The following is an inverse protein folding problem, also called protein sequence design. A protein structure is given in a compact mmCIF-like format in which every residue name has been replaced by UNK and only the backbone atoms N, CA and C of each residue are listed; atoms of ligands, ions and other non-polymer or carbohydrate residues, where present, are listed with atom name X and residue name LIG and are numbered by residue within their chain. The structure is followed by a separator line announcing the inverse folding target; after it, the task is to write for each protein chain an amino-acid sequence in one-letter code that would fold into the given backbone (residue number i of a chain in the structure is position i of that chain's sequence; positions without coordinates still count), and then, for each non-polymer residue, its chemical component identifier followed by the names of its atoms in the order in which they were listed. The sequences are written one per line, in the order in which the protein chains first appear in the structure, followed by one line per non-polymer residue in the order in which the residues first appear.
data_IF_415546913223
#
_entry.id   IF_415546913223
#
_cell.length_a   1.000
_cell.length_b   1.000
_cell.length_c   1.000
_cell.angle_alpha   90.00
_cell.angle_beta   90.00
_cell.angle_gamma   90.00
#
_symmetry.space_group_name_H-M   'P 1'
#
loop_
_entity.id
_entity.type
_entity.pdbx_description
1 polymer ?
#
# COMPACT_ATOMS: atom_id res chain seq x y z
N UNK A 1 15.96 -8.92 -25.07
CA UNK A 1 16.52 -9.79 -24.25
C UNK A 1 16.19 -9.48 -23.40
N UNK A 2 15.66 -10.58 -22.33
CA UNK A 2 15.65 -11.18 -21.19
C UNK A 2 16.46 -10.85 -20.16
N UNK A 3 16.81 -9.78 -19.69
CA UNK A 3 17.88 -9.32 -18.45
C UNK A 3 17.60 -9.17 -17.20
N UNK A 4 18.84 -9.85 -16.18
CA UNK A 4 18.01 -9.80 -14.88
C UNK A 4 19.11 -9.67 -13.80
N UNK A 5 19.39 -8.49 -13.46
CA UNK A 5 20.12 -7.73 -12.73
C UNK A 5 20.12 -8.11 -10.74
N UNK A 6 18.91 -8.87 -10.50
CA UNK A 6 18.16 -8.69 -9.04
C UNK A 6 18.40 -10.36 -9.00
N UNK A 7 19.43 -10.73 -8.49
CA UNK A 7 19.67 -12.11 -7.82
C UNK A 7 19.81 -11.76 -6.35
N UNK A 8 19.27 -11.54 -5.00
CA UNK A 8 19.47 -11.79 -3.87
C UNK A 8 19.80 -13.00 -3.42
N UNK A 9 21.31 -13.19 -2.74
CA UNK A 9 22.12 -14.16 -2.07
C UNK A 9 22.16 -14.29 -0.94
N UNK A 10 21.74 -14.87 0.16
CA UNK A 10 22.41 -14.60 1.53
C UNK A 10 23.41 -16.25 1.98
N UNK A 11 24.11 -15.90 2.60
CA UNK A 11 24.74 -16.69 3.29
C UNK A 11 24.53 -17.63 4.20
N UNK A 12 24.21 -18.92 4.14
CA UNK A 12 23.60 -20.43 4.96
C UNK A 12 24.80 -20.60 5.40
N UNK A 13 25.90 -20.39 5.39
CA UNK A 13 26.89 -21.26 6.48
C UNK A 13 27.55 -22.37 5.78
N UNK A 14 26.54 -22.98 4.66
CA UNK A 14 26.94 -24.12 3.86
C UNK A 14 27.33 -23.60 2.44
N UNK A 15 28.05 -25.06 1.63
CA UNK A 15 28.34 -24.79 0.26
C UNK A 15 26.68 -25.22 -0.23
N UNK A 16 26.48 -24.18 -1.19
CA UNK A 16 25.31 -24.85 -1.39
C UNK A 16 25.13 -24.49 -3.25
N UNK A 17 24.76 -25.39 -4.18
CA UNK A 17 24.88 -24.87 -5.51
C UNK A 17 23.47 -24.79 -5.71
N UNK A 18 22.53 -23.99 -6.01
CA UNK A 18 21.34 -23.23 -6.46
C UNK A 18 21.05 -23.43 -7.94
N UNK A 19 19.85 -23.06 -8.18
CA UNK A 19 19.15 -22.86 -9.57
C UNK A 19 18.48 -21.51 -9.79
N UNK A 20 18.03 -20.50 -10.39
CA UNK A 20 16.84 -19.75 -10.38
C UNK A 20 16.41 -20.06 -11.83
N UNK A 21 14.76 -19.85 -11.16
CA UNK A 21 13.84 -20.69 -12.53
C UNK A 21 12.98 -18.99 -12.48
N UNK A 22 12.72 -19.17 -13.39
CA UNK A 22 11.88 -17.80 -13.91
C UNK A 22 11.16 -18.45 -14.94
N UNK A 23 9.49 -18.28 -14.83
CA UNK A 23 9.01 -18.36 -15.89
C UNK A 23 8.03 -17.06 -16.54
N UNK A 24 7.41 -16.88 -17.42
CA UNK A 24 6.82 -15.31 -17.60
C UNK A 24 5.35 -16.28 -18.80
N UNK A 25 4.35 -15.09 -18.38
CA UNK A 25 3.13 -15.44 -18.99
C UNK A 25 2.85 -14.20 -19.30
N UNK A 26 2.84 -14.30 -21.01
CA UNK A 26 2.88 -12.90 -21.52
C UNK A 26 1.15 -12.46 -22.04
N UNK A 27 0.69 -11.66 -22.12
CA UNK A 27 -0.35 -11.75 -23.02
C UNK A 27 -0.64 -12.39 -24.25
N UNK A 28 -1.92 -12.14 -24.90
CA UNK A 28 -2.20 -12.66 -26.08
C UNK A 28 -1.63 -11.86 -27.51
N UNK A 29 -1.23 -11.66 -28.54
CA UNK A 29 -0.51 -11.12 -29.70
C UNK A 29 -1.43 -10.01 -29.45
N UNK A 30 -1.00 -8.92 -29.42
CA UNK A 30 -2.07 -7.64 -30.26
C UNK A 30 -3.13 -6.85 -28.81
N UNK A 31 -2.82 -7.58 -28.02
CA UNK A 31 -4.16 -7.55 -26.66
C UNK A 31 -3.18 -5.55 -26.21
N UNK A 32 -3.80 -4.97 -25.57
CA UNK A 32 -3.11 -3.30 -24.99
C UNK A 32 -3.62 -3.13 -24.03
N UNK A 33 -3.28 -3.15 -22.80
CA UNK A 33 -3.64 -3.04 -21.50
C UNK A 33 -4.40 -1.78 -21.17
N UNK A 34 -5.56 -1.93 -20.61
CA UNK A 34 -6.08 -0.70 -20.16
C UNK A 34 -5.60 0.51 -19.44
N UNK A 35 -4.82 -0.61 -18.39
CA UNK A 35 -3.95 0.49 -17.67
C UNK A 35 -2.28 0.21 -17.57
N UNK A 36 -2.34 1.17 -18.03
CA UNK A 36 0.08 1.23 -17.43
C UNK A 36 0.50 1.24 -16.36
N UNK A 37 0.72 0.05 -16.00
CA UNK A 37 1.47 -0.13 -14.15
C UNK A 37 2.50 0.43 -14.27
N UNK A 38 3.28 1.20 -13.75
CA UNK A 38 4.59 1.48 -12.42
C UNK A 38 4.35 0.70 -10.97
N UNK A 39 5.91 0.38 -10.93
CA UNK A 39 5.80 0.31 -9.68
C UNK A 39 6.84 1.03 -9.42
N UNK A 40 5.95 2.11 -9.00
CA UNK A 40 6.42 3.60 -7.92
C UNK A 40 6.94 2.87 -6.41
N UNK A 41 8.37 3.00 -6.36
CA UNK A 41 8.39 2.60 -4.67
C UNK A 41 8.05 3.81 -3.88
N UNK A 42 7.59 3.10 -2.48
CA UNK A 42 7.43 4.49 -1.88
C UNK A 42 8.03 3.77 -0.50
N UNK A 43 9.09 4.72 -0.51
CA UNK A 43 10.52 4.63 0.18
C UNK A 43 10.76 5.88 1.14
N UNK A 44 11.94 5.29 2.23
CA UNK A 44 12.65 6.18 3.03
C UNK A 44 13.68 5.55 3.47
N UNK A 45 14.66 5.91 2.64
CA UNK A 45 16.16 4.98 3.35
C UNK A 45 17.23 5.90 3.80
N UNK A 46 16.83 7.38 4.00
CA UNK A 46 17.37 8.41 4.04
C UNK A 46 18.02 8.60 5.70
N UNK A 47 17.05 8.42 6.42
CA UNK A 47 17.03 8.48 8.07
C UNK A 47 16.47 7.36 8.64
N UNK A 48 16.37 5.95 8.37
CA UNK A 48 16.92 4.51 9.06
C UNK A 48 17.70 4.49 10.34
N UNK A 49 17.24 5.04 11.43
CA UNK A 49 17.97 4.64 12.62
C UNK A 49 17.18 4.27 13.55
N UNK A 50 18.07 2.37 13.81
CA UNK A 50 16.98 1.78 14.42
C UNK A 50 17.73 1.68 15.32
N UNK A 51 17.77 2.19 16.81
CA UNK A 51 18.32 2.35 18.16
C UNK A 51 18.56 0.69 18.65
N UNK A 52 19.59 0.59 19.46
CA UNK A 52 20.16 -0.79 20.04
C UNK A 52 19.42 -1.15 21.00
N UNK A 53 18.61 -2.36 21.31
CA UNK A 53 18.09 -2.76 22.27
C UNK A 53 16.77 -2.09 22.48
N UNK A 54 16.27 -1.64 21.84
CA UNK A 54 14.88 -0.97 21.37
C UNK A 54 14.27 -1.43 20.54
N UNK A 55 12.76 -1.92 21.57
CA UNK A 55 11.44 -2.02 20.20
C UNK A 55 10.29 -1.43 20.16
N UNK A 56 9.67 -1.05 19.09
CA UNK A 56 8.48 -0.11 18.79
C UNK A 56 9.18 0.72 17.99
N UNK A 57 9.92 1.06 17.52
CA UNK A 57 10.67 2.14 16.82
C UNK A 57 9.94 2.37 15.26
N UNK A 58 9.85 3.34 15.46
CA UNK A 58 9.13 3.94 13.99
C UNK A 58 9.27 4.39 12.55
N UNK A 59 9.24 3.87 12.08
CA UNK A 59 9.52 4.84 10.54
C UNK A 59 8.10 5.32 9.92
N UNK A 60 9.13 6.31 8.81
CA UNK A 60 7.92 6.95 8.00
C UNK A 60 8.37 7.06 6.98
N UNK A 61 7.79 7.57 5.44
CA UNK A 61 7.68 7.33 4.61
C UNK A 61 6.43 8.13 3.94
N UNK A 62 6.61 9.06 2.91
CA UNK A 62 5.64 9.52 2.06
C UNK A 62 6.07 10.02 0.61
N UNK A 63 4.95 9.89 -0.01
CA UNK A 63 4.75 9.80 -2.16
C UNK A 63 3.57 10.81 -2.16
N UNK A 64 3.48 11.79 -2.52
CA UNK A 64 2.67 12.91 -3.35
C UNK A 64 2.13 12.10 -4.29
N UNK A 65 1.34 11.20 -4.43
CA UNK A 65 0.68 10.90 -6.33
C UNK A 65 0.30 11.84 -6.95
N UNK A 66 1.07 11.57 -8.40
CA UNK A 66 1.14 12.61 -9.61
C UNK A 66 -0.28 12.83 -9.92
N UNK A 67 -0.95 11.64 -10.19
CA UNK A 67 -2.26 11.21 -10.73
C UNK A 67 -3.23 10.94 -10.07
N UNK A 68 -4.13 10.55 -10.54
CA UNK A 68 -5.53 9.50 -10.08
C UNK A 68 -4.80 7.88 -10.04
N UNK A 69 -4.64 7.47 -8.69
CA UNK A 69 -4.14 6.57 -8.58
C UNK A 69 -4.81 5.01 -8.07
N UNK A 70 -4.92 4.08 -8.65
CA UNK A 70 -5.23 2.45 -8.41
C UNK A 70 -4.46 1.84 -7.67
N UNK A 71 -4.53 1.69 -6.02
CA UNK A 71 -3.63 0.75 -5.65
C UNK A 71 -3.51 -1.15 -5.96
N UNK A 72 -2.95 -1.52 -6.39
CA UNK A 72 -3.20 -3.29 -6.92
C UNK A 72 -3.23 -3.91 -5.75
N UNK A 73 -1.88 -3.59 -5.36
CA UNK A 73 -0.72 -4.64 -3.82
C UNK A 73 -0.54 -3.54 -3.27
N UNK A 74 -0.17 -4.38 -1.94
CA UNK A 74 0.94 -3.64 -1.13
C UNK A 74 1.69 -4.64 -0.99
N UNK A 75 3.01 -4.36 -0.93
CA UNK A 75 4.27 -5.83 -0.20
C UNK A 75 5.02 -4.58 0.39
N UNK A 76 4.87 -5.03 2.04
CA UNK A 76 5.65 -4.37 2.85
C UNK A 76 7.25 -4.99 3.02
N UNK A 77 7.92 -3.76 2.72
CA UNK A 77 9.32 -4.33 2.78
C UNK A 77 10.65 -3.97 3.74
N UNK A 78 10.53 -4.43 4.87
CA UNK A 78 11.74 -4.70 5.82
C UNK A 78 12.83 -5.43 5.69
N UNK A 79 13.88 -5.39 6.44
CA UNK A 79 14.77 -6.34 6.77
C UNK A 79 14.48 -6.81 8.52
N UNK A 80 15.12 -7.21 9.06
CA UNK A 80 15.37 -8.36 10.43
C UNK A 80 14.45 -7.90 11.40
N UNK A 81 14.96 -6.24 11.76
CA UNK A 81 13.89 -5.58 12.76
C UNK A 81 12.33 -5.12 12.55
N UNK A 82 12.25 -5.65 11.25
CA UNK A 82 10.76 -5.16 10.61
C UNK A 82 9.50 -6.32 11.78
N UNK A 83 8.37 -5.73 11.78
CA UNK A 83 7.69 -6.57 12.76
C UNK A 83 6.05 -5.92 11.91
N UNK A 84 5.56 -5.12 11.98
CA UNK A 84 4.49 -4.72 11.11
C UNK A 84 4.89 -3.27 9.99
N UNK A 85 4.13 -3.06 9.38
CA UNK A 85 4.35 -1.69 7.61
C UNK A 85 2.88 -1.29 7.69
N UNK A 86 2.06 -0.77 7.97
CA UNK A 86 0.66 0.28 7.35
C UNK A 86 1.43 1.02 6.11
N UNK A 87 0.28 0.62 5.70
CA UNK A 87 0.05 1.62 4.41
C UNK A 87 -1.41 2.79 4.68
N UNK A 88 -1.48 4.38 4.48
CA UNK A 88 -1.76 5.14 4.49
C UNK A 88 -2.78 6.15 3.34
N UNK A 89 -3.66 6.08 3.17
CA UNK A 89 -3.92 7.34 2.18
C UNK A 89 -4.61 8.82 2.77
N UNK A 90 -3.94 9.88 2.75
CA UNK A 90 -3.92 11.10 3.46
C UNK A 90 -4.26 11.93 2.31
N UNK A 91 -5.92 12.69 2.47
CA UNK A 91 -6.30 13.25 0.95
C UNK A 91 -7.28 14.31 1.65
N UNK A 92 -7.19 15.51 1.48
CA UNK A 92 -8.18 16.99 1.87
C UNK A 92 -7.86 16.82 3.52
N UNK A 93 -8.45 16.62 4.41
CA UNK A 93 -8.21 16.47 5.89
C UNK A 93 -8.40 14.98 6.56
N UNK A 94 -8.68 14.05 5.92
CA UNK A 94 -9.21 12.47 5.92
C UNK A 94 -7.44 11.80 5.65
N UNK A 95 -7.29 11.39 7.33
CA UNK A 95 -6.03 10.45 6.83
C UNK A 95 -6.96 8.72 7.34
N UNK A 96 -6.54 7.83 6.41
CA UNK A 96 -6.96 6.43 6.35
C UNK A 96 -6.03 5.26 6.02
N UNK A 97 -6.18 4.40 6.81
CA UNK A 97 -5.30 3.16 6.85
C UNK A 97 -5.76 2.02 5.60
N UNK A 98 -5.61 1.76 4.35
CA UNK A 98 -5.75 1.03 3.82
C UNK A 98 -5.51 -0.22 3.68
N UNK A 99 -4.27 -0.73 4.48
CA UNK A 99 -3.89 -1.65 4.88
C UNK A 99 -2.67 -2.07 6.17
N UNK A 100 -2.66 -2.69 6.66
CA UNK A 100 -1.63 -2.84 7.98
C UNK A 100 -1.16 -4.04 7.92
N UNK A 101 -0.29 -4.76 7.65
CA UNK A 101 0.05 -6.20 8.15
C UNK A 101 1.41 -6.25 9.18
N UNK A 102 1.11 -7.53 9.54
CA UNK A 102 2.16 -8.18 10.55
C UNK A 102 3.49 -8.41 9.23
N UNK A 103 4.72 -8.75 9.78
CA UNK A 103 5.78 -8.84 9.36
C UNK A 103 6.70 -9.80 9.28
N UNK A 104 7.40 -10.87 9.19
CA UNK A 104 8.31 -11.88 9.14
C UNK A 104 8.87 -11.54 8.24
N UNK A 105 10.52 -11.41 8.17
CA UNK A 105 11.48 -11.15 7.17
C UNK A 105 11.56 -12.18 6.53
N UNK A 106 11.50 -13.48 6.69
CA UNK A 106 11.10 -14.89 6.55
C UNK A 106 10.53 -15.10 5.51
N UNK A 107 8.98 -14.29 5.38
CA UNK A 107 7.68 -14.34 4.75
C UNK A 107 7.60 -13.27 4.37
N UNK A 108 8.30 -12.40 3.49
CA UNK A 108 7.85 -11.96 2.46
C UNK A 108 6.91 -11.80 1.49
N UNK A 109 5.75 -11.46 1.38
CA UNK A 109 4.72 -11.23 0.89
C UNK A 109 3.81 -9.73 -0.24
N UNK A 110 3.67 -10.13 -1.15
CA UNK A 110 2.94 -9.28 -2.04
C UNK A 110 1.33 -9.56 -1.46
N UNK A 111 0.22 -8.47 -0.74
CA UNK A 111 -1.07 -8.72 -0.59
C UNK A 111 -1.58 -7.72 -1.97
N UNK A 112 -2.26 -9.01 -2.48
CA UNK A 112 -2.86 -8.07 -3.61
C UNK A 112 -4.33 -7.75 -2.94
N UNK A 113 -4.56 -6.63 -3.23
CA UNK A 113 -6.70 -6.34 -2.98
C UNK A 113 -7.29 -6.91 -3.92
N UNK A 114 -8.56 -7.34 -3.21
CA UNK A 114 -9.34 -7.86 -3.98
C UNK A 114 -9.84 -6.90 -5.01
N UNK A 115 -11.03 -7.45 -5.98
CA UNK A 115 -10.92 -6.82 -7.16
C UNK A 115 -12.46 -6.10 -6.49
N UNK A 116 -12.28 -4.80 -6.93
CA UNK A 116 -13.57 -3.81 -6.68
C UNK A 116 -13.09 -4.01 -5.14
N UNK A 117 -12.16 -4.06 -4.17
CA UNK A 117 -11.14 -3.22 -2.98
C UNK A 117 -10.02 -2.47 -3.57
N UNK A 118 -9.77 -2.47 -4.44
CA UNK A 118 -8.72 -1.72 -4.96
C UNK A 118 -8.87 -0.31 -4.38
N UNK A 119 -7.69 0.59 -3.84
CA UNK A 119 -8.00 1.90 -3.32
C UNK A 119 -7.97 3.02 -4.73
N UNK A 120 -8.59 3.56 -4.79
CA UNK A 120 -9.31 4.38 -5.91
C UNK A 120 -8.87 6.03 -5.12
N UNK A 121 -7.81 6.16 -5.51
CA UNK A 121 -6.89 7.55 -4.92
C UNK A 121 -6.76 8.42 -5.58
N UNK A 122 -7.65 9.77 -5.89
CA UNK A 122 -7.62 11.22 -6.34
C UNK A 122 -6.14 11.73 -6.66
N UNK A 123 -5.62 12.03 -7.63
CA UNK A 123 -4.51 12.93 -7.79
C UNK A 123 -4.32 13.86 -6.60
N UNK A 124 -2.93 14.19 -5.86
CA UNK A 124 -2.50 14.69 -5.02
C UNK A 124 -3.10 14.02 -3.18
N UNK A 125 -3.26 12.91 -3.55
CA UNK A 125 -3.10 11.81 -2.01
C UNK A 125 -1.67 11.86 -1.70
N UNK A 126 -1.45 12.05 -0.46
CA UNK A 126 -0.33 11.68 0.29
C UNK A 126 -0.13 10.14 0.83
N UNK A 127 0.57 9.64 0.14
CA UNK A 127 0.83 7.72 0.86
C UNK A 127 1.70 8.13 1.68
N UNK A 128 1.20 7.41 2.66
CA UNK A 128 2.43 7.43 4.23
C UNK A 128 2.24 5.92 4.27
N UNK A 129 3.82 5.38 4.48
CA UNK A 129 3.74 4.22 5.15
C UNK A 129 4.56 4.03 6.17
N UNK A 130 4.26 3.24 7.60
CA UNK A 130 4.61 3.23 8.71
C UNK A 130 5.00 1.94 8.71
N UNK A 131 6.53 1.99 9.56
CA UNK A 131 7.17 0.70 9.53
C UNK A 131 7.46 0.74 10.90
N UNK A 132 7.22 -0.51 11.77
CA UNK A 132 7.93 -0.81 13.08
C UNK A 132 8.48 -1.87 13.08
N UNK A 133 9.69 -1.29 14.26
CA UNK A 133 10.93 -2.09 13.97
C UNK A 133 10.88 -2.88 15.52
N UNK A 134 11.38 -3.69 15.81
CA UNK A 134 12.38 -4.06 17.35
C UNK A 134 13.31 -4.68 16.79
N UNK A 135 14.21 -4.26 17.39
CA UNK A 135 16.19 -4.44 17.52
C UNK A 135 16.41 -5.21 18.89
N UNK A 136 15.72 -5.70 19.26
CA UNK A 136 15.74 -6.28 20.79
C UNK A 136 15.96 -8.35 20.91
N UNK A 137 16.18 -8.36 21.87
CA UNK A 137 16.57 -9.97 21.99
C UNK A 137 15.14 -11.05 22.06
N UNK A 138 13.96 -10.27 21.96
CA UNK A 138 12.89 -10.38 21.54
C UNK A 138 12.67 -11.18 20.41
N UNK A 139 12.71 -10.54 19.16
CA UNK A 139 12.80 -10.48 17.94
C UNK A 139 13.69 -11.73 17.25
N UNK A 140 13.31 -12.31 17.32
CA UNK A 140 14.35 -13.72 16.73
C UNK A 140 15.23 -13.86 15.19
N UNK A 141 14.95 -12.53 14.52
CA UNK A 141 15.49 -12.42 13.54
C UNK A 141 16.70 -11.76 13.39
N UNK A 142 16.79 -11.18 14.51
CA UNK A 142 17.57 -10.36 15.17
C UNK A 142 19.30 -10.85 15.55
N UNK A 143 20.29 -11.33 14.94
CA UNK A 143 21.60 -11.40 15.11
C UNK A 143 22.14 -11.05 16.39
N UNK A 144 22.31 -10.01 16.67
CA UNK A 144 22.85 -9.10 17.80
C UNK A 144 21.91 -7.87 18.02
N UNK A 145 21.14 -7.85 19.11
CA UNK A 145 20.20 -6.31 19.81
C UNK A 145 21.19 -5.04 20.01
N UNK A 146 22.48 -5.47 20.13
CA UNK A 146 23.55 -4.32 20.46
C UNK A 146 23.65 -3.58 19.74
N UNK A 147 23.35 -3.68 18.31
CA UNK A 147 24.11 -3.24 17.52
C UNK A 147 23.39 -2.28 16.86
N UNK A 148 23.55 -0.75 16.40
CA UNK A 148 23.06 0.51 15.79
C UNK A 148 22.45 -0.31 14.53
N UNK A 149 21.35 -0.14 13.81
CA UNK A 149 21.18 -0.67 12.35
C UNK A 149 20.75 0.56 11.63
N UNK A 150 21.26 0.89 10.44
CA UNK A 150 20.57 2.13 9.54
C UNK A 150 20.58 1.35 8.10
N UNK A 151 20.23 2.10 7.24
CA UNK A 151 19.77 2.06 5.74
C UNK A 151 21.35 1.35 5.12
N UNK A 152 21.00 0.15 4.29
CA UNK A 152 21.76 -0.34 3.63
C UNK A 152 21.06 -1.72 3.13
N UNK A 153 21.99 -2.39 1.77
CA UNK A 153 21.27 -3.72 1.15
C UNK A 153 21.34 -4.96 1.87
N UNK A 154 22.29 -4.83 3.18
CA UNK A 154 23.08 -5.86 4.07
C UNK A 154 22.20 -6.45 4.92
N UNK A 155 21.88 -7.78 5.23
CA UNK A 155 21.29 -8.49 6.37
C UNK A 155 21.29 -7.72 7.25
N UNK A 156 22.28 -6.91 7.90
CA UNK A 156 22.14 -5.88 9.10
C UNK A 156 22.18 -4.62 9.19
N UNK A 157 22.04 -4.07 7.89
CA UNK A 157 21.35 -3.68 7.49
C UNK A 157 19.82 -3.05 7.25
N UNK A 158 18.99 -2.17 6.70
CA UNK A 158 18.10 -1.84 6.96
C UNK A 158 17.52 -1.23 5.65
N UNK A 159 16.13 -1.91 5.13
CA UNK A 159 15.20 -1.06 4.30
C UNK A 159 13.91 -0.84 4.79
N UNK A 160 13.40 0.24 3.85
CA UNK A 160 11.96 0.71 4.54
C UNK A 160 11.19 1.30 2.93
N UNK A 161 10.57 0.17 2.84
CA UNK A 161 9.76 0.42 1.24
C UNK A 161 8.62 -0.52 1.50
N UNK A 162 7.51 0.18 0.57
CA UNK A 162 6.56 -0.63 0.09
C UNK A 162 6.41 -0.51 -2.02
N UNK A 163 6.75 -1.92 -1.69
CA UNK A 163 7.06 -2.48 -3.52
C UNK A 163 5.91 -2.74 -4.48
N UNK A 164 4.55 -2.76 -3.42
CA UNK A 164 3.53 -2.60 -4.20
C UNK A 164 2.80 -2.19 -5.58
N UNK A 165 2.42 -2.69 -6.21
CA UNK A 165 1.91 -2.20 -7.25
C UNK A 165 0.96 -1.58 -7.71
N UNK A 166 0.70 -0.65 -8.35
CA UNK A 166 -0.30 1.06 -8.94
C UNK A 166 -0.23 1.44 -10.18
N UNK A 167 -1.34 1.56 -10.57
CA UNK A 167 -1.77 2.13 -11.71
C UNK A 167 -1.89 3.49 -11.97
N UNK A 168 -1.73 4.08 -12.55
CA UNK A 168 -1.97 5.89 -13.04
C UNK A 168 -3.47 5.47 -13.75
N UNK A 169 -4.63 6.17 -13.45
CA UNK A 169 -5.68 6.25 -14.02
C UNK A 169 -5.73 8.09 -15.10
N UNK A 170 -6.61 8.19 -16.07
CA UNK A 170 -6.89 9.21 -16.61
C UNK A 170 -8.39 9.68 -15.86
N UNK A 171 -8.50 10.88 -15.78
CA UNK A 171 -9.24 11.26 -15.54
C UNK A 171 -11.33 10.04 -15.62
N UNK A 172 -10.73 10.52 -17.14
CA UNK A 172 -12.25 8.92 -17.56
C UNK A 172 -12.02 7.93 -16.55
N UNK A 173 -11.18 7.19 -16.67
CA UNK A 173 -11.02 6.07 -15.50
C UNK A 173 -11.41 5.91 -14.54
N UNK A 174 -10.65 7.39 -14.08
CA UNK A 174 -11.18 7.16 -12.34
C UNK A 174 -12.36 7.36 -12.13
N UNK A 175 -13.53 8.05 -12.99
CA UNK A 175 -14.14 8.54 -12.66
C UNK A 175 -15.68 7.10 -13.60
N UNK A 176 -14.87 6.53 -14.35
CA UNK A 176 -15.47 5.37 -14.50
C UNK A 176 -15.56 4.23 -13.30
N UNK A 177 -14.41 3.61 -13.14
CA UNK A 177 -14.14 3.15 -11.96
C UNK A 177 -14.58 3.43 -10.39
N UNK A 178 -15.49 4.72 -10.03
CA UNK A 178 -15.64 4.72 -8.93
C UNK A 178 -17.40 4.86 -9.18
N UNK A 179 -17.79 5.62 -10.36
CA UNK A 179 -19.15 5.09 -10.96
C UNK A 179 -19.54 3.22 -10.82
N UNK A 180 -18.54 2.31 -11.73
CA UNK A 180 -18.80 0.71 -10.94
C UNK A 180 -18.95 0.75 -9.77
N UNK A 181 -18.30 1.19 -9.03
CA UNK A 181 -17.95 0.76 -7.31
C UNK A 181 -19.18 1.46 -6.92
N UNK A 182 -19.79 2.31 -6.87
CA UNK A 182 -21.25 2.95 -6.57
C UNK A 182 -22.39 2.01 -7.08
N UNK A 183 -22.08 1.66 -7.91
CA UNK A 183 -23.21 0.58 -8.53
C UNK A 183 -22.81 -0.84 -8.16
N UNK A 184 -21.92 -1.25 -8.02
CA UNK A 184 -21.57 -2.44 -7.47
C UNK A 184 -22.25 -2.82 -6.34
N UNK A 185 -21.88 -1.91 -5.55
CA UNK A 185 -21.80 -1.81 -3.80
C UNK A 185 -23.42 -1.13 -3.46
N UNK A 186 -24.46 -0.80 -4.12
CA UNK A 186 -25.45 0.43 -4.01
C UNK A 186 -25.07 1.28 -3.16
N UNK A 187 -24.17 2.08 -3.13
CA UNK A 187 -23.89 2.95 -2.54
C UNK A 187 -24.31 4.25 -2.72
N UNK A 188 -24.74 4.36 -1.53
CA UNK A 188 -25.75 5.66 -1.13
C UNK A 188 -24.79 7.02 -0.75
N UNK A 189 -25.25 8.19 -0.35
CA UNK A 189 -24.63 9.38 0.48
C UNK A 189 -23.92 9.07 1.62
N UNK A 190 -25.05 8.27 2.70
CA UNK A 190 -24.72 7.94 4.14
C UNK A 190 -23.80 6.67 4.06
N UNK A 191 -23.31 6.33 2.92
CA UNK A 191 -22.19 5.25 3.16
C UNK A 191 -21.07 5.23 3.02
N UNK A 192 -19.77 4.99 3.84
CA UNK A 192 -18.25 5.19 3.50
C UNK A 192 -17.51 4.15 3.12
N UNK A 193 -16.74 4.34 2.15
CA UNK A 193 -16.21 2.76 1.36
C UNK A 193 -14.40 3.91 1.72
N UNK A 194 -13.29 2.61 2.37
CA UNK A 194 -12.01 2.43 2.46
C UNK A 194 -11.49 2.71 1.18
N UNK A 195 -10.64 4.09 1.35
CA UNK A 195 -9.64 3.90 -0.17
C UNK A 195 -10.23 4.28 -1.52
N UNK A 196 -11.48 5.09 -1.73
CA UNK A 196 -12.41 5.80 -2.20
C UNK A 196 -13.03 6.94 -1.69
N UNK A 197 -12.09 8.06 -1.28
CA UNK A 197 -12.30 9.08 -0.53
C UNK A 197 -13.67 10.48 -1.84
N UNK A 198 -13.71 9.98 -3.10
CA UNK A 198 -14.45 10.65 -3.74
C UNK A 198 -15.13 9.86 -4.32
N UNK A 199 -15.69 8.49 -4.03
CA UNK A 199 -16.57 7.56 -4.52
C UNK A 199 -17.99 8.28 -4.47
N UNK A 200 -18.49 8.29 -3.31
CA UNK A 200 -19.54 9.36 -3.16
C UNK A 200 -19.67 10.63 -3.42
N UNK A 201 -19.00 11.20 -4.01
CA UNK A 201 -19.26 12.54 -5.05
C UNK A 201 -19.98 12.30 -6.43
N UNK A 202 -19.91 11.33 -6.81
CA UNK A 202 -20.62 10.86 -7.85
C UNK A 202 -21.86 11.03 -7.44
N UNK A 203 -22.70 9.75 -6.78
CA UNK A 203 -24.18 10.02 -6.02
C UNK A 203 -24.55 11.07 -6.07
N UNK A 204 -26.01 11.48 -6.86
CA UNK A 204 -26.90 12.16 -6.32
C UNK A 204 -27.62 12.23 -5.34
N UNK A 205 -27.19 13.92 -4.79
CA UNK A 205 -28.20 13.79 -3.43
C UNK A 205 -29.98 13.71 -3.44
N UNK A 206 -30.24 12.90 -3.04
CA UNK A 206 -32.24 13.00 -2.99
C UNK A 206 -32.76 14.41 -3.07
N UNK A 207 -33.77 14.61 -3.56
CA UNK A 207 -34.22 16.07 -3.45
C UNK A 207 -34.78 16.04 -2.15
N UNK A 208 -34.73 17.74 -1.26
CA UNK A 208 -35.08 17.45 0.28
C UNK A 208 -36.20 17.08 0.27
N UNK A 209 -36.87 16.35 1.34
CA UNK A 209 -38.17 16.33 1.27
C UNK A 209 -39.01 17.68 2.11
N UNK A 210 -39.70 17.74 0.82
CA UNK A 210 -40.95 19.03 1.13
C UNK A 210 -41.21 19.19 2.47
N UNK A 211 -40.92 20.16 3.35
CA UNK A 211 -41.36 20.39 4.39
C UNK A 211 -42.65 20.16 4.76
N UNK A 212 -43.20 18.39 4.83
CA UNK A 212 -44.68 18.19 5.08
C UNK A 212 -45.58 19.44 6.05
N UNK A 213 -46.08 20.13 5.43
CA UNK A 213 -47.33 20.91 6.02
C UNK A 213 -47.55 20.43 7.46
N UNK A 214 -47.11 20.93 8.49
CA UNK A 214 -47.20 20.65 9.79
C UNK A 214 -49.27 21.25 10.43
N UNK A 215 -49.34 20.05 9.54
CA UNK A 215 -50.98 20.09 10.24
C UNK A 215 -51.72 20.43 11.33
N UNK A 216 -51.86 21.32 11.55
CA UNK A 216 -52.50 22.28 12.64
C UNK A 216 -53.84 21.57 12.98
N UNK A 217 -53.55 20.90 14.13
CA UNK A 217 -54.28 20.06 15.02
C UNK A 217 -55.19 21.45 15.49
N UNK A 218 -56.42 21.12 15.60
CA UNK A 218 -57.73 21.73 15.88
C UNK A 218 -57.92 21.57 17.10
N UNK A 219 -58.07 22.75 18.24
CA UNK A 219 -57.97 22.61 19.76
C UNK A 219 -59.27 21.57 20.13
#
# INVERSE_FOLDING_TARGET
MIASESIHLHSNGQDTRARLEVAFEFFPVGYEPKYQGSITSLANGSDIDIEANVSGQRLDAYLVTRGHTKIISFEPHLHAPGERMCLEAIWGFKAETLSCVGYDHNWVRTYVFADDYQPLLPRGTILHITGYMNNTETNANIPDPRNWQGSGNRSVANMFIDLGERVTLSDEQFVEEMAERVEKFDLTKNDYLIGCPLCLATVPTPPAKAAGDSGQQPD
#
